data_IF_786380218897
#
_entry.id   IF_786380218897
#
_cell.length_a   1.000
_cell.length_b   1.000
_cell.length_c   1.000
_cell.angle_alpha   90.00
_cell.angle_beta   90.00
_cell.angle_gamma   90.00
#
_symmetry.space_group_name_H-M   'P 1'
#
loop_
_entity.id
_entity.type
_entity.pdbx_description
1 polymer ?
#
# COMPACT_ATOMS: atom_id res chain seq x y z
N UNK A 1 -46.95 -5.39 20.49
CA UNK A 1 -46.68 -4.16 20.03
C UNK A 1 -45.91 -4.62 19.14
N UNK A 2 -46.42 -4.73 17.85
CA UNK A 2 -45.65 -4.44 16.42
C UNK A 2 -45.80 -3.33 16.20
N UNK A 3 -44.05 -3.46 16.21
CA UNK A 3 -43.20 -2.04 16.11
C UNK A 3 -43.04 -1.75 14.20
N UNK A 4 -43.60 -0.64 14.23
CA UNK A 4 -44.04 0.14 12.97
C UNK A 4 -42.68 0.07 11.93
N UNK A 5 -42.52 -0.83 11.12
CA UNK A 5 -41.15 -0.77 10.41
C UNK A 5 -41.50 0.47 9.54
N UNK A 6 -40.91 1.78 9.61
CA UNK A 6 -40.48 2.65 8.85
C UNK A 6 -40.05 2.46 7.77
N UNK A 7 -40.09 1.62 6.59
CA UNK A 7 -39.77 1.51 5.63
C UNK A 7 -38.96 3.04 4.92
N UNK A 8 -37.74 3.13 4.40
CA UNK A 8 -37.67 4.32 3.50
C UNK A 8 -38.81 4.60 2.25
N UNK A 9 -39.43 3.88 1.63
CA UNK A 9 -40.80 3.72 1.27
C UNK A 9 -41.88 4.84 1.98
N UNK A 10 -41.80 4.90 2.96
CA UNK A 10 -42.64 6.04 3.85
C UNK A 10 -42.42 7.21 3.30
N UNK A 11 -40.89 7.32 3.71
CA UNK A 11 -40.07 8.56 3.92
C UNK A 11 -40.08 9.31 2.27
N UNK A 12 -39.37 8.46 1.49
CA UNK A 12 -38.84 8.56 0.24
C UNK A 12 -40.21 8.39 -1.36
N UNK A 13 -41.32 7.25 -1.09
CA UNK A 13 -41.73 7.35 -1.69
C UNK A 13 -42.21 8.00 -3.00
N UNK A 14 -43.04 9.62 -2.49
CA UNK A 14 -43.57 10.40 -3.47
C UNK A 14 -41.99 11.39 -3.35
N UNK A 15 -40.99 11.63 -3.24
CA UNK A 15 -40.17 12.39 -3.16
C UNK A 15 -39.31 12.27 -4.46
N UNK A 16 -39.39 10.87 -4.99
CA UNK A 16 -38.13 9.82 -5.81
C UNK A 16 -36.69 10.46 -5.01
N UNK A 17 -35.54 9.96 -5.08
CA UNK A 17 -34.18 9.72 -5.37
C UNK A 17 -33.66 10.94 -5.67
N UNK A 18 -33.01 12.10 -4.12
CA UNK A 18 -32.73 13.66 -4.48
C UNK A 18 -31.61 13.75 -5.39
N UNK A 19 -31.73 14.13 -6.45
CA UNK A 19 -30.39 14.30 -7.48
C UNK A 19 -29.19 14.81 -7.39
N UNK A 20 -29.17 15.58 -6.07
CA UNK A 20 -27.72 16.00 -5.36
C UNK A 20 -27.01 15.05 -5.12
N UNK A 21 -27.59 14.13 -3.97
CA UNK A 21 -26.97 12.59 -4.29
C UNK A 21 -26.66 12.16 -4.88
N UNK A 22 -27.51 11.93 -6.42
CA UNK A 22 -27.02 11.10 -7.66
C UNK A 22 -25.35 11.89 -8.03
N UNK A 23 -25.31 13.27 -8.30
CA UNK A 23 -24.06 13.70 -8.71
C UNK A 23 -23.31 13.58 -7.80
N UNK A 24 -23.51 13.60 -6.41
CA UNK A 24 -22.14 13.37 -5.50
C UNK A 24 -21.80 11.96 -5.62
N UNK A 25 -22.49 11.02 -5.85
CA UNK A 25 -22.37 9.43 -5.97
C UNK A 25 -21.36 9.39 -7.02
N UNK A 26 -21.93 9.94 -8.20
CA UNK A 26 -21.38 9.78 -9.36
C UNK A 26 -19.98 10.66 -9.44
N UNK A 27 -19.45 11.59 -9.36
CA UNK A 27 -18.50 12.44 -8.79
C UNK A 27 -17.48 11.17 -8.20
N UNK A 28 -18.33 10.80 -6.80
CA UNK A 28 -17.47 10.54 -6.39
C UNK A 28 -16.71 8.88 -6.72
N UNK A 29 -17.27 8.69 -7.91
CA UNK A 29 -16.97 7.22 -8.26
C UNK A 29 -16.15 7.90 -9.22
N UNK A 30 -15.96 8.84 -10.55
CA UNK A 30 -14.97 9.20 -11.12
C UNK A 30 -13.54 9.23 -10.28
N UNK A 31 -13.46 10.19 -9.18
CA UNK A 31 -12.65 9.83 -8.82
C UNK A 31 -12.16 8.23 -8.08
N UNK A 32 -12.63 8.00 -7.49
CA UNK A 32 -12.47 6.29 -7.09
C UNK A 32 -11.95 5.17 -8.44
N UNK A 33 -12.55 5.98 -9.23
CA UNK A 33 -11.62 4.82 -10.81
C UNK A 33 -10.25 5.45 -10.68
N UNK A 34 -9.92 6.91 -10.87
CA UNK A 34 -8.85 6.98 -11.21
C UNK A 34 -7.53 6.44 -9.93
N UNK A 35 -8.46 6.91 -8.69
CA UNK A 35 -7.50 6.18 -7.43
C UNK A 35 -7.65 5.09 -7.34
N UNK A 36 -8.15 3.75 -8.07
CA UNK A 36 -7.93 2.61 -8.20
C UNK A 36 -7.13 2.45 -9.13
N UNK A 37 -6.86 2.84 -9.93
CA UNK A 37 -5.92 2.83 -11.19
C UNK A 37 -4.30 3.31 -11.10
N UNK A 38 -4.30 4.27 -10.02
CA UNK A 38 -2.90 4.86 -9.52
C UNK A 38 -2.48 3.71 -8.63
N UNK A 39 -3.32 3.50 -7.46
CA UNK A 39 -2.96 2.53 -6.86
C UNK A 39 -2.58 1.13 -7.08
N UNK A 40 -3.20 0.43 -7.95
CA UNK A 40 -3.09 -0.97 -8.66
C UNK A 40 -1.75 -0.84 -9.62
N UNK A 41 -1.11 0.57 -10.28
CA UNK A 41 0.07 0.69 -11.14
C UNK A 41 1.20 0.67 -9.87
N UNK A 42 0.64 0.83 -9.16
CA UNK A 42 1.66 1.00 -7.77
C UNK A 42 2.09 -0.46 -7.50
N UNK A 43 0.98 -0.86 -7.25
CA UNK A 43 1.19 -2.59 -6.62
C UNK A 43 1.89 -3.05 -7.62
N UNK A 44 1.55 -2.67 -9.02
CA UNK A 44 2.06 -3.40 -10.25
C UNK A 44 3.67 -3.55 -10.48
N UNK A 45 4.17 -1.71 -10.13
CA UNK A 45 5.46 -1.22 -10.18
C UNK A 45 6.37 -2.08 -9.12
N UNK A 46 5.86 -2.29 -8.50
CA UNK A 46 6.26 -2.81 -6.77
C UNK A 46 6.31 -4.18 -7.09
N UNK A 47 5.69 -5.06 -7.59
CA UNK A 47 5.71 -6.28 -7.59
C UNK A 47 6.95 -6.81 -8.93
N UNK A 48 7.01 -5.83 -10.01
CA UNK A 48 7.68 -5.97 -11.09
C UNK A 48 9.13 -5.87 -10.84
N UNK A 49 9.16 -4.65 -9.91
CA UNK A 49 10.68 -4.21 -9.39
C UNK A 49 11.60 -4.66 -8.38
N UNK A 50 12.58 -6.02 -8.88
CA UNK A 50 13.04 -6.40 -7.90
C UNK A 50 14.34 -5.98 -6.98
N UNK A 51 14.47 -4.53 -7.63
CA UNK A 51 15.45 -3.53 -6.49
C UNK A 51 14.10 -2.72 -5.99
N UNK A 52 13.26 -2.94 -5.88
CA UNK A 52 12.39 -2.62 -4.82
C UNK A 52 11.71 -3.13 -3.29
N UNK A 53 12.72 -4.26 -3.26
CA UNK A 53 12.20 -5.48 -2.18
C UNK A 53 12.47 -4.35 -0.84
N UNK A 54 12.97 -3.59 -0.53
CA UNK A 54 12.85 -2.94 0.66
C UNK A 54 11.58 -3.01 1.94
N UNK A 55 11.43 -3.36 2.77
CA UNK A 55 9.97 -3.42 3.63
C UNK A 55 9.21 -2.46 3.94
N UNK A 56 10.29 -1.04 3.74
CA UNK A 56 9.02 0.48 3.58
C UNK A 56 8.74 0.39 2.17
N UNK A 57 9.18 0.04 0.73
CA UNK A 57 8.93 -0.23 -0.51
C UNK A 57 7.37 -1.53 -0.75
N UNK A 58 7.58 -2.51 0.31
CA UNK A 58 6.63 -3.37 0.81
C UNK A 58 4.98 -2.99 1.74
N UNK A 59 5.76 -2.45 2.66
CA UNK A 59 4.15 -1.38 3.04
C UNK A 59 3.52 -0.10 2.61
N UNK A 60 4.15 0.37 1.80
CA UNK A 60 3.48 1.41 0.65
C UNK A 60 2.70 0.42 -0.41
N UNK A 61 3.25 -0.70 -0.79
CA UNK A 61 2.31 -1.25 -1.56
C UNK A 61 1.02 -2.26 -1.32
N UNK A 62 1.28 -2.26 0.06
CA UNK A 62 0.12 -2.85 0.88
C UNK A 62 -0.88 -1.49 1.35
N UNK A 63 -0.35 -0.84 1.66
CA UNK A 63 -1.34 0.57 1.56
C UNK A 63 -2.27 1.16 0.23
N UNK A 64 -1.72 1.08 -0.73
CA UNK A 64 -1.94 0.70 -1.77
C UNK A 64 -3.14 0.09 -2.47
N UNK A 65 -2.60 -1.25 -2.00
CA UNK A 65 -3.83 -1.94 -1.92
C UNK A 65 -4.89 -2.13 -1.07
N UNK A 66 -4.98 -2.30 -0.06
CA UNK A 66 -5.84 -1.63 0.96
C UNK A 66 -6.61 -0.55 0.62
N UNK A 67 -6.28 0.48 0.28
CA UNK A 67 -6.80 1.75 -0.46
C UNK A 67 -7.71 1.48 -2.21
N UNK A 68 -7.10 0.67 -2.88
CA UNK A 68 -7.90 0.09 -3.82
C UNK A 68 -9.46 -1.19 -3.59
N UNK A 69 -8.66 -1.55 -2.47
CA UNK A 69 -9.84 -1.93 -1.82
C UNK A 69 -11.21 -1.49 -1.19
N UNK A 70 -10.41 -0.46 -0.49
CA UNK A 70 -11.45 0.61 0.14
C UNK A 70 -12.77 1.38 -0.96
N UNK A 71 -11.46 1.60 -2.28
CA UNK A 71 -12.32 2.33 -2.83
C UNK A 71 -13.37 1.52 -3.51
N UNK A 72 -13.37 0.26 -4.13
CA UNK A 72 -14.33 -0.38 -4.26
C UNK A 72 -15.97 -0.56 -3.74
N UNK A 73 -15.60 -0.07 -2.73
CA UNK A 73 -16.75 -0.20 -1.97
C UNK A 73 -17.91 1.30 -2.45
N UNK A 74 -16.82 2.30 -3.48
CA UNK A 74 -17.75 3.55 -4.02
C UNK A 74 -18.59 2.89 -5.06
N UNK A 75 -17.90 1.81 -5.96
CA UNK A 75 -18.22 1.13 -6.57
C UNK A 75 -19.92 0.18 -6.21
N UNK A 76 -19.94 -1.16 -4.91
CA UNK A 76 -20.84 -0.87 -4.50
C UNK A 76 -21.88 -0.10 -4.18
N UNK A 77 -21.73 1.35 -4.06
CA UNK A 77 -22.61 2.47 -3.72
C UNK A 77 -23.75 2.49 -4.67
N UNK A 78 -23.06 2.57 -5.93
CA UNK A 78 -23.37 2.86 -6.99
C UNK A 78 -24.70 1.86 -7.28
N UNK A 79 -23.95 0.68 -7.55
CA UNK A 79 -24.80 -0.35 -8.43
C UNK A 79 -26.17 -0.89 -7.15
N UNK A 80 -26.10 -0.46 -6.04
CA UNK A 80 -26.96 -0.34 -4.96
C UNK A 80 -28.23 0.74 -5.45
N UNK A 81 -27.82 1.88 -6.05
CA UNK A 81 -28.40 3.02 -6.19
C UNK A 81 -28.85 2.64 -7.63
N UNK A 82 -28.79 2.21 -8.41
CA UNK A 82 -29.19 2.00 -9.76
C UNK A 82 -30.02 0.59 -9.79
N UNK A 83 -29.57 -0.56 -8.70
CA UNK A 83 -30.55 -1.52 -8.36
C UNK A 83 -31.72 -1.07 -7.89
N UNK A 84 -31.83 0.03 -7.02
CA UNK A 84 -33.14 0.61 -6.24
C UNK A 84 -34.60 0.96 -6.65
N UNK A 85 -34.35 1.01 -8.43
CA UNK A 85 -35.63 1.70 -9.06
C UNK A 85 -36.13 0.55 -9.22
N UNK A 86 -35.52 -0.91 -8.99
CA UNK A 86 -36.61 -1.81 -9.31
C UNK A 86 -37.21 -2.36 -8.24
N UNK A 87 -36.66 -2.64 -7.38
CA UNK A 87 -36.92 -3.89 -5.85
C UNK A 87 -35.85 -3.07 -4.78
N UNK A 88 -37.01 -2.50 -3.26
CA UNK A 88 -35.71 -1.79 -2.53
C UNK A 88 -35.06 -2.47 -1.64
N UNK A 89 -33.66 -2.19 -1.74
CA UNK A 89 -32.90 -3.00 -1.32
C UNK A 89 -33.34 -3.33 0.15
N UNK A 90 -32.99 -4.77 1.19
CA UNK A 90 -32.55 -5.00 1.74
C UNK A 90 -32.10 -3.86 2.69
N UNK A 91 -31.69 -3.59 4.02
CA UNK A 91 -31.10 -2.43 4.77
C UNK A 91 -29.38 -3.43 5.41
N UNK A 92 -29.94 -5.07 5.06
CA UNK A 92 -29.24 -6.05 6.09
C UNK A 92 -27.80 -6.35 5.43
N UNK A 93 -28.15 -6.44 4.28
CA UNK A 93 -26.75 -7.38 3.16
C UNK A 93 -26.04 -5.69 3.08
N UNK A 94 -26.79 -4.66 2.47
CA UNK A 94 -25.86 -3.34 2.42
C UNK A 94 -24.80 -3.19 3.73
N UNK A 95 -25.64 -3.41 4.98
CA UNK A 95 -24.72 -2.46 6.39
C UNK A 95 -23.73 -3.66 6.59
N UNK A 96 -24.30 -5.06 6.02
CA UNK A 96 -23.23 -6.58 6.28
C UNK A 96 -21.75 -6.23 5.58
N UNK A 97 -22.45 -5.42 4.07
CA UNK A 97 -20.55 -5.72 3.34
C UNK A 97 -20.34 -4.56 3.25
N UNK A 98 -20.90 -3.86 3.40
CA UNK A 98 -19.93 -2.02 3.43
C UNK A 98 -19.55 -1.24 4.47
N UNK A 99 -20.11 -1.86 5.44
CA UNK A 99 -19.31 -1.65 7.07
C UNK A 99 -18.09 -2.33 7.37
N UNK A 100 -18.42 -3.67 6.87
CA UNK A 100 -16.56 -3.74 7.86
C UNK A 100 -15.55 -3.87 6.69
N UNK A 101 -15.81 -3.73 4.86
CA UNK A 101 -14.56 -3.31 4.27
C UNK A 101 -14.23 -1.87 3.93
N UNK A 102 -15.62 -1.20 4.56
CA UNK A 102 -15.25 0.17 5.43
C UNK A 102 -14.41 0.31 6.46
N UNK A 103 -14.96 -0.63 7.92
CA UNK A 103 -13.68 -0.57 8.83
C UNK A 103 -12.52 -1.08 8.42
N UNK A 104 -12.64 -2.11 7.67
CA UNK A 104 -11.36 -2.75 7.55
C UNK A 104 -10.34 -1.70 6.60
N UNK A 105 -10.43 -0.90 4.85
CA UNK A 105 -10.11 -0.41 4.86
C UNK A 105 -9.67 1.02 5.24
N UNK A 106 -10.12 1.80 5.94
CA UNK A 106 -9.84 2.74 6.92
C UNK A 106 -8.93 2.38 7.67
N UNK A 107 -9.36 1.50 8.95
CA UNK A 107 -8.27 1.23 10.06
C UNK A 107 -7.03 0.57 8.95
N UNK A 108 -6.77 -0.34 8.00
CA UNK A 108 -5.71 -0.45 7.69
C UNK A 108 -4.98 0.14 7.05
N UNK A 109 -5.26 1.14 6.31
CA UNK A 109 -4.94 2.51 5.87
C UNK A 109 -3.87 3.34 7.15
N UNK A 110 -4.94 3.56 7.86
CA UNK A 110 -4.21 4.46 9.32
C UNK A 110 -2.35 3.47 9.81
N UNK A 111 -2.94 2.05 10.05
CA UNK A 111 -1.91 1.08 10.58
C UNK A 111 -0.79 1.52 9.82
N UNK A 112 -1.02 1.14 8.51
CA UNK A 112 -0.21 1.11 7.15
C UNK A 112 0.82 2.55 7.32
N UNK A 113 -0.03 3.69 6.85
CA UNK A 113 0.74 5.38 7.40
C UNK A 113 1.52 5.14 8.43
N UNK A 114 1.01 4.41 9.29
CA UNK A 114 1.62 4.26 10.92
C UNK A 114 3.20 3.88 10.64
N UNK A 115 3.00 2.64 10.07
CA UNK A 115 3.94 1.96 10.26
C UNK A 115 4.74 2.03 9.26
N UNK A 116 4.90 2.58 7.88
CA UNK A 116 5.96 3.54 7.30
C UNK A 116 6.23 4.75 8.00
N UNK A 117 5.42 5.29 8.48
CA UNK A 117 5.98 6.76 9.50
C UNK A 117 7.41 6.34 10.54
N UNK A 118 7.23 5.20 11.17
CA UNK A 118 7.75 4.07 12.36
C UNK A 118 8.94 3.55 11.48
N UNK A 119 9.23 3.07 10.35
CA UNK A 119 9.74 2.50 9.48
C UNK A 119 10.61 3.72 9.06
N UNK A 120 10.37 4.96 8.50
CA UNK A 120 11.37 5.76 8.04
C UNK A 120 11.72 6.74 9.20
N UNK A 121 11.61 6.34 10.52
CA UNK A 121 11.91 7.33 11.51
C UNK A 121 13.09 6.27 12.26
N UNK A 122 12.58 5.43 12.21
CA UNK A 122 14.21 4.44 12.63
C UNK A 122 15.16 4.20 11.80
N UNK A 123 14.57 4.30 10.41
CA UNK A 123 15.89 4.46 9.53
C UNK A 123 16.39 5.48 9.71
N UNK A 124 16.44 6.81 10.01
CA UNK A 124 16.96 8.11 10.33
C UNK A 124 16.97 7.77 11.89
N UNK A 125 16.83 7.46 13.14
CA UNK A 125 16.87 7.48 14.46
C UNK A 125 18.27 6.27 14.87
N UNK A 126 18.45 5.30 13.55
CA UNK A 126 19.16 3.83 13.58
C UNK A 126 20.24 3.60 12.06
N UNK A 127 20.39 4.91 12.22
CA UNK A 127 21.32 4.55 10.42
C UNK A 127 22.48 3.37 10.18
N UNK A 128 22.82 2.76 11.57
CA UNK A 128 24.03 1.93 11.59
C UNK A 128 23.47 0.30 11.91
N UNK A 129 21.92 -0.02 11.90
CA UNK A 129 21.51 -1.31 12.36
C UNK A 129 21.38 -1.66 10.81
N UNK A 130 21.18 -1.16 9.53
CA UNK A 130 21.38 -1.52 8.14
C UNK A 130 22.71 -2.00 7.88
N UNK A 131 23.73 -1.27 8.65
CA UNK A 131 24.76 -1.07 7.81
C UNK A 131 25.87 -3.05 8.72
N UNK A 132 25.35 -2.99 9.43
CA UNK A 132 25.50 -4.45 10.30
C UNK A 132 25.09 -5.76 10.03
N UNK A 133 23.97 -5.46 9.22
CA UNK A 133 23.63 -6.20 8.16
C UNK A 133 24.05 -7.26 7.12
N UNK A 134 24.88 -5.57 6.78
CA UNK A 134 25.58 -5.53 4.92
C UNK A 134 26.84 -6.22 5.18
N UNK A 135 27.44 -6.08 6.79
CA UNK A 135 28.34 -6.97 7.07
C UNK A 135 28.52 -8.78 7.10
N UNK A 136 28.58 -9.13 6.05
CA UNK A 136 28.88 -10.31 5.62
C UNK A 136 30.23 -11.03 6.75
N UNK A 137 30.02 -11.45 7.29
CA UNK A 137 31.17 -12.03 8.28
C UNK A 137 32.54 -12.24 7.00
N UNK A 138 33.71 -11.39 8.10
CA UNK A 138 34.84 -11.30 7.15
C UNK A 138 35.76 -12.59 6.51
N UNK A 139 35.89 -12.06 5.66
CA UNK A 139 36.44 -13.59 4.06
C UNK A 139 37.03 -14.44 5.10
N UNK A 140 37.08 -15.67 5.26
CA UNK A 140 37.69 -16.58 6.18
C UNK A 140 39.21 -16.11 5.75
N UNK A 141 40.04 -16.13 6.76
CA UNK A 141 41.39 -15.45 6.57
C UNK A 141 42.31 -16.70 5.20
N UNK A 142 42.75 -16.12 4.26
CA UNK A 142 43.20 -16.80 3.10
C UNK A 142 43.98 -17.78 3.43
N UNK A 143 43.94 -19.24 2.98
CA UNK A 143 44.46 -20.34 3.59
C UNK A 143 46.41 -19.85 3.35
N UNK A 144 47.02 -20.59 4.39
CA UNK A 144 48.28 -19.58 4.55
C UNK A 144 48.65 -19.99 3.01
N UNK A 145 49.97 -19.10 2.57
CA UNK A 145 50.03 -19.77 1.41
C UNK A 145 51.18 -20.41 1.58
N UNK A 146 51.68 -21.82 0.88
CA UNK A 146 52.48 -23.16 1.08
C UNK A 146 53.69 -22.18 0.98
N UNK A 147 54.22 -23.24 1.95
CA UNK A 147 56.03 -22.29 2.00
C UNK A 147 56.74 -21.88 0.90
N UNK A 148 56.88 -20.62 0.85
CA UNK A 148 57.68 -19.81 -0.25
C UNK A 148 58.60 -20.20 -0.64
N UNK A 149 58.66 -21.01 -2.26
CA UNK A 149 59.42 -21.05 -3.35
C UNK A 149 59.79 -19.80 -3.76
N UNK A 150 60.92 -19.07 -3.74
CA UNK A 150 61.32 -17.68 -4.37
C UNK A 150 60.57 -17.24 -5.53
N UNK A 151 60.21 -16.63 -6.16
CA UNK A 151 60.47 -15.84 -7.58
C UNK A 151 59.56 -14.43 -7.54
N UNK A 152 60.95 -13.60 -7.92
CA UNK A 152 61.01 -12.18 -7.71
C UNK A 152 59.94 -11.14 -9.19
N UNK A 153 58.78 -11.63 -9.25
CA UNK A 153 58.39 -10.70 -10.31
C UNK A 153 56.87 -9.48 -9.95
N UNK A 154 57.13 -8.54 -9.79
CA UNK A 154 55.91 -7.60 -10.23
C UNK A 154 55.63 -6.65 -8.69
N UNK A 155 56.18 -6.07 -7.63
CA UNK A 155 55.58 -5.12 -6.95
C UNK A 155 55.38 -3.87 -8.07
N UNK A 156 54.07 -3.60 -8.04
CA UNK A 156 54.04 -2.20 -8.91
C UNK A 156 52.16 -2.64 -8.95
N UNK A 157 51.47 -1.73 -8.42
CA UNK A 157 51.99 -0.59 -7.66
C UNK A 157 50.19 -0.27 -7.13
N UNK A 158 50.57 -0.07 -5.46
CA UNK A 158 49.42 0.95 -5.04
C UNK A 158 47.65 0.69 -5.89
N UNK A 159 46.93 0.30 -4.75
CA UNK A 159 45.65 1.10 -4.05
C UNK A 159 45.32 1.89 -3.36
N UNK A 160 44.73 3.05 -3.36
CA UNK A 160 43.40 3.45 -2.21
C UNK A 160 42.30 3.37 -2.86
N UNK A 161 41.48 2.96 -2.73
CA UNK A 161 40.06 3.29 -3.03
C UNK A 161 39.99 4.68 -1.47
N UNK A 162 39.60 5.73 -2.13
CA UNK A 162 39.21 6.81 -1.17
C UNK A 162 39.23 8.12 -2.06
N UNK A 163 37.78 7.95 -2.78
CA UNK A 163 37.77 8.95 -2.94
C UNK A 163 36.01 8.55 -3.33
N UNK A 164 35.04 8.46 -2.54
CA UNK A 164 34.46 9.49 -2.26
C UNK A 164 33.71 10.94 -3.18
N UNK A 165 32.55 10.97 -3.33
CA UNK A 165 31.79 12.05 -3.32
C UNK A 165 32.05 12.99 -4.64
N UNK A 166 30.69 13.35 -5.42
CA UNK A 166 30.28 13.84 -6.75
C UNK A 166 30.84 12.89 -7.93
N UNK A 167 29.34 12.83 -8.23
CA UNK A 167 28.83 13.17 -9.84
C UNK A 167 27.52 12.47 -10.03
N UNK A 168 26.43 13.04 -10.36
CA UNK A 168 25.28 12.56 -11.15
C UNK A 168 24.83 11.06 -11.09
#
# INVERSE_FOLDING_TARGET
MSGNKMTLFDIYGDNGLPIDLVILNVIRIVFSTFGILFNASLVFVTAKTKTLKSSCHLLIAFDCLVSSFYQINSWLSITVIFNAGSQFLQIRPCCLEMLPAFLFGFTASFISTYLISFDRLLSVLFPMWSVYLLLDPPPPPPPAPPPTTFSWILATSKIPYLIFEKVL
#
